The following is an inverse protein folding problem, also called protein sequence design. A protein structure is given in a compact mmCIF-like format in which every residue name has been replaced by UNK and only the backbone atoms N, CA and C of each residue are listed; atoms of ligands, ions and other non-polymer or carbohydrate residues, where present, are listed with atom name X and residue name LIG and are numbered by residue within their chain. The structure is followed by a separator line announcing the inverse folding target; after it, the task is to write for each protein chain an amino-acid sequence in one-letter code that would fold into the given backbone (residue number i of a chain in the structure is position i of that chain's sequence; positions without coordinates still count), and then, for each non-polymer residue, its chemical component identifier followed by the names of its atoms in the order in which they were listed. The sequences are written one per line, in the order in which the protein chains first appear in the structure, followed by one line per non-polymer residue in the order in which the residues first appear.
data_IF_012062868236
#
_entry.id   IF_012062868236
#
_cell.length_a   1.000
_cell.length_b   1.000
_cell.length_c   1.000
_cell.angle_alpha   90.00
_cell.angle_beta   90.00
_cell.angle_gamma   90.00
#
_symmetry.space_group_name_H-M   'P 1'
#
loop_
_entity.id
_entity.type
_entity.pdbx_description
1 polymer ?
#
# COMPACT_ATOMS: atom_id res chain seq x y z
N UNK A 1 3.48 18.16 -33.03
CA UNK A 1 3.52 17.46 -31.15
C UNK A 1 5.48 17.49 -31.10
N UNK A 2 6.58 18.25 -32.19
CA UNK A 2 7.66 18.23 -31.36
C UNK A 2 8.13 18.83 -30.50
N UNK A 3 6.84 20.04 -29.78
CA UNK A 3 7.12 20.99 -28.99
C UNK A 3 6.86 20.48 -27.64
N UNK A 4 6.02 19.34 -27.37
CA UNK A 4 5.39 18.84 -26.53
C UNK A 4 6.11 17.81 -25.55
N UNK A 5 7.51 17.08 -26.27
CA UNK A 5 8.03 16.33 -25.26
C UNK A 5 9.22 16.52 -24.62
N UNK A 6 9.68 18.11 -24.66
CA UNK A 6 10.58 18.58 -24.51
C UNK A 6 9.91 19.61 -22.92
N UNK A 7 8.92 19.88 -22.92
CA UNK A 7 8.06 20.93 -22.27
C UNK A 7 7.65 19.69 -21.10
N UNK A 8 7.19 18.76 -21.98
CA UNK A 8 6.65 17.19 -20.71
C UNK A 8 7.84 16.81 -20.04
N UNK A 9 9.52 16.62 -20.76
CA UNK A 9 10.70 15.96 -19.77
C UNK A 9 10.86 17.38 -18.67
N UNK A 10 10.83 18.39 -19.27
CA UNK A 10 10.99 19.87 -17.84
C UNK A 10 9.57 19.38 -16.90
N UNK A 11 8.66 19.02 -17.18
CA UNK A 11 7.68 18.97 -16.00
C UNK A 11 7.97 17.80 -15.12
N UNK A 12 8.03 16.67 -15.99
CA UNK A 12 8.46 16.05 -15.37
C UNK A 12 10.24 16.56 -14.20
N UNK A 13 10.79 16.96 -15.14
CA UNK A 13 12.44 17.28 -13.81
C UNK A 13 10.96 17.93 -13.02
N UNK A 14 10.40 18.97 -13.53
CA UNK A 14 9.89 19.18 -12.38
C UNK A 14 9.34 18.61 -10.85
N UNK A 15 9.03 17.77 -11.20
CA UNK A 15 8.00 16.45 -10.19
C UNK A 15 9.39 15.93 -9.64
N UNK A 16 10.73 16.33 -9.64
CA UNK A 16 11.87 15.26 -9.32
C UNK A 16 12.08 14.37 -8.38
N UNK A 17 11.98 13.36 -9.03
CA UNK A 17 12.88 12.30 -8.12
C UNK A 17 13.97 11.99 -8.29
N UNK A 18 14.68 13.18 -6.66
CA UNK A 18 16.07 13.38 -6.73
C UNK A 18 17.06 12.34 -6.75
N UNK A 19 17.75 12.08 -7.85
CA UNK A 19 19.17 11.02 -7.72
C UNK A 19 19.62 11.60 -6.73
N UNK A 20 20.16 11.06 -5.54
CA UNK A 20 21.33 10.82 -4.47
C UNK A 20 22.40 10.36 -5.08
N UNK A 21 23.06 11.36 -5.47
CA UNK A 21 24.75 11.34 -5.76
C UNK A 21 25.43 9.91 -4.47
N UNK A 22 26.02 9.04 -5.36
CA UNK A 22 26.19 7.43 -5.11
C UNK A 22 25.47 6.92 -4.59
N UNK A 23 24.58 6.84 -4.58
CA UNK A 23 23.41 5.41 -4.61
C UNK A 23 23.41 4.90 -5.24
N UNK A 24 23.27 3.62 -5.40
CA UNK A 24 22.87 2.30 -5.85
C UNK A 24 22.49 2.39 -7.58
N UNK A 25 21.66 3.08 -7.01
CA UNK A 25 20.06 3.58 -8.64
C UNK A 25 20.88 5.00 -9.10
N UNK A 26 21.91 5.41 -9.13
CA UNK A 26 22.41 6.47 -9.72
C UNK A 26 22.89 6.25 -10.91
N UNK A 27 23.07 5.08 -11.33
CA UNK A 27 23.71 4.46 -12.48
C UNK A 27 23.16 4.70 -14.01
N UNK A 28 23.49 5.28 -15.26
CA UNK A 28 23.00 4.90 -15.98
C UNK A 28 21.74 4.27 -16.71
N UNK A 29 21.91 2.97 -15.88
CA UNK A 29 21.03 2.25 -16.38
C UNK A 29 19.58 1.86 -15.78
N UNK A 30 20.45 2.48 -14.45
CA UNK A 30 18.59 2.50 -13.51
C UNK A 30 17.79 3.48 -13.84
N UNK A 31 18.91 4.63 -14.32
CA UNK A 31 18.09 6.05 -14.86
C UNK A 31 17.18 5.53 -16.11
N UNK A 32 17.72 4.82 -16.98
CA UNK A 32 17.34 4.60 -18.21
C UNK A 32 15.50 3.52 -17.64
N UNK A 33 15.60 2.65 -16.73
CA UNK A 33 14.48 1.90 -16.25
C UNK A 33 13.70 3.00 -15.92
N UNK A 34 14.24 4.10 -14.52
CA UNK A 34 13.15 4.58 -14.40
C UNK A 34 12.67 5.80 -15.36
N UNK A 35 12.97 6.29 -16.36
CA UNK A 35 12.94 6.98 -17.29
C UNK A 35 11.90 6.70 -18.20
N UNK A 36 12.25 4.89 -18.24
CA UNK A 36 11.29 4.35 -19.29
C UNK A 36 9.63 3.99 -18.39
N UNK A 37 9.90 3.76 -17.25
CA UNK A 37 9.02 3.83 -16.55
C UNK A 37 8.17 4.96 -16.37
N UNK A 38 8.88 6.32 -16.42
CA UNK A 38 7.89 7.49 -15.90
C UNK A 38 7.29 7.53 -17.62
N UNK A 39 8.20 7.57 -19.02
CA UNK A 39 7.44 7.64 -19.97
C UNK A 39 6.19 7.28 -19.96
N UNK A 40 6.38 5.47 -19.76
CA UNK A 40 4.93 4.91 -20.09
C UNK A 40 3.68 5.41 -19.08
N UNK A 41 4.06 6.18 -17.57
CA UNK A 41 2.64 6.90 -16.31
C UNK A 41 2.92 8.02 -16.58
N UNK A 42 3.45 8.85 -17.36
CA UNK A 42 2.86 10.44 -17.84
C UNK A 42 2.07 10.81 -18.43
N UNK A 43 1.21 9.89 -18.98
CA UNK A 43 -0.19 10.79 -19.29
C UNK A 43 -1.60 10.09 -18.54
N UNK A 44 -1.09 9.73 -17.27
CA UNK A 44 -2.06 9.51 -16.38
C UNK A 44 -1.86 9.59 -14.74
N UNK A 45 -0.58 9.96 -14.41
CA UNK A 45 -0.29 10.49 -13.17
C UNK A 45 -1.03 12.56 -13.55
N UNK A 46 -1.23 12.95 -14.58
CA UNK A 46 -1.90 13.97 -15.14
C UNK A 46 -3.46 14.03 -14.33
N UNK A 47 -4.12 12.31 -14.50
CA UNK A 47 -5.14 12.23 -14.30
C UNK A 47 -6.24 11.86 -13.15
N UNK A 48 -4.97 11.10 -12.53
CA UNK A 48 -5.15 10.40 -10.63
C UNK A 48 -5.25 11.81 -10.09
N UNK A 49 -6.24 12.59 -10.25
CA UNK A 49 -6.72 12.90 -8.80
C UNK A 49 -6.14 13.00 -7.45
N UNK A 50 -5.39 13.61 -6.81
CA UNK A 50 -4.58 13.35 -5.31
C UNK A 50 -5.24 12.15 -4.73
N UNK A 51 -3.93 11.16 -4.30
CA UNK A 51 -4.47 9.95 -3.35
C UNK A 51 -4.64 11.24 -2.20
N UNK A 52 -6.12 10.69 -1.84
CA UNK A 52 -6.42 11.71 -1.06
C UNK A 52 -6.08 11.24 0.25
N UNK A 53 -5.61 11.39 1.06
CA UNK A 53 -4.63 11.54 2.43
C UNK A 53 -5.92 12.39 3.26
N UNK A 54 -6.73 12.16 3.57
CA UNK A 54 -7.52 12.56 5.01
C UNK A 54 -6.81 12.29 5.93
N UNK A 55 -6.05 13.49 6.68
CA UNK A 55 -6.08 13.85 8.11
C UNK A 55 -7.48 13.90 8.49
N UNK A 56 -7.08 12.35 9.36
CA UNK A 56 -8.71 12.71 9.95
C UNK A 56 -9.10 13.58 10.98
N UNK A 57 -9.86 14.18 10.92
CA UNK A 57 -10.14 14.79 11.50
C UNK A 57 -11.43 14.29 12.67
N UNK A 58 -11.27 14.91 13.94
CA UNK A 58 -12.41 14.63 15.14
C UNK A 58 -11.64 13.77 16.12
N UNK A 59 -11.09 12.38 15.92
CA UNK A 59 -10.54 12.20 17.30
C UNK A 59 -8.55 12.57 17.39
N UNK A 60 -8.23 12.89 16.22
CA UNK A 60 -6.88 13.40 16.36
C UNK A 60 -6.63 14.96 15.99
N UNK A 61 -7.97 15.97 15.90
CA UNK A 61 -7.49 17.33 16.37
C UNK A 61 -7.12 17.57 17.68
N UNK A 62 -6.41 16.93 18.36
CA UNK A 62 -5.88 16.93 19.71
C UNK A 62 -4.09 16.75 19.17
N UNK A 63 -3.99 16.08 18.53
CA UNK A 63 -2.29 16.23 17.72
C UNK A 63 -1.96 16.87 17.22
N UNK A 64 -2.69 17.76 16.50
CA UNK A 64 -2.02 19.08 15.45
C UNK A 64 -1.90 20.40 16.42
N UNK A 65 -1.66 20.36 17.52
CA UNK A 65 -1.51 21.52 18.33
C UNK A 65 -0.24 21.94 18.07
N UNK A 66 0.51 22.83 18.29
CA UNK A 66 1.77 22.89 18.25
C UNK A 66 2.72 22.60 19.26
N UNK A 67 1.90 22.44 20.37
CA UNK A 67 2.42 21.99 22.09
C UNK A 67 2.66 20.93 21.44
N UNK A 68 1.74 19.53 20.27
CA UNK A 68 2.03 18.36 20.46
C UNK A 68 3.20 17.87 19.36
N UNK A 69 3.15 18.59 18.62
CA UNK A 69 4.23 18.26 17.47
C UNK A 69 5.70 19.42 17.85
N UNK A 70 5.75 20.14 18.58
CA UNK A 70 7.20 20.41 19.95
C UNK A 70 6.92 19.12 20.57
N UNK A 71 5.83 18.94 21.53
CA UNK A 71 6.22 17.35 22.15
C UNK A 71 6.73 16.35 21.51
N UNK A 72 6.42 16.08 19.98
CA UNK A 72 6.94 15.04 19.31
C UNK A 72 8.01 15.28 18.76
N UNK A 73 8.59 16.70 18.67
CA UNK A 73 9.74 16.75 17.95
C UNK A 73 10.63 16.52 19.14
N UNK A 74 10.19 17.10 20.57
CA UNK A 74 11.31 16.85 21.70
C UNK A 74 11.43 15.06 21.43
N UNK A 75 9.91 14.22 21.88
CA UNK A 75 10.40 13.23 22.06
C UNK A 75 10.87 12.41 20.73
N UNK A 76 10.83 12.69 19.81
CA UNK A 76 11.53 12.05 18.83
C UNK A 76 12.64 12.89 18.52
N UNK A 77 13.05 13.49 19.20
CA UNK A 77 14.80 14.19 19.24
C UNK A 77 14.87 15.09 17.90
N UNK A 78 14.59 15.89 17.37
CA UNK A 78 14.48 16.30 16.57
C UNK A 78 16.02 17.09 16.37
N UNK A 79 16.09 17.64 17.60
CA UNK A 79 17.26 18.72 17.93
C UNK A 79 17.17 20.01 17.36
N UNK A 80 18.14 20.34 16.82
CA UNK A 80 18.78 21.45 15.70
C UNK A 80 18.39 21.30 14.48
N UNK A 81 18.41 20.65 13.84
CA UNK A 81 17.64 20.09 12.67
C UNK A 81 16.16 19.60 12.30
N UNK A 82 15.86 19.73 13.35
CA UNK A 82 14.43 19.72 12.73
C UNK A 82 13.82 18.30 12.56
N UNK A 83 12.71 18.37 11.93
CA UNK A 83 12.32 17.11 11.30
C UNK A 83 13.31 16.30 10.44
N UNK A 84 13.43 17.73 9.28
CA UNK A 84 14.41 16.19 8.39
C UNK A 84 15.76 15.96 8.95
N UNK A 85 16.62 16.30 10.30
CA UNK A 85 17.63 15.47 10.98
C UNK A 85 16.91 14.40 11.76
N UNK A 86 15.75 14.59 11.79
CA UNK A 86 14.89 13.06 12.27
C UNK A 86 14.48 12.24 10.93
N UNK A 87 14.15 12.73 10.41
CA UNK A 87 14.33 11.92 8.93
C UNK A 87 15.37 11.08 8.77
N UNK A 88 16.52 11.80 8.46
CA UNK A 88 17.71 11.44 8.13
C UNK A 88 18.35 10.39 9.35
N UNK A 89 17.98 10.46 10.33
CA UNK A 89 18.71 9.51 11.28
C UNK A 89 17.49 8.73 11.70
N UNK A 90 16.60 8.20 11.62
CA UNK A 90 14.77 7.69 10.83
C UNK A 90 15.75 6.42 10.12
N UNK A 91 15.66 6.87 9.07
CA UNK A 91 16.73 6.04 8.11
C UNK A 91 17.85 5.48 8.58
N UNK A 92 18.79 6.35 9.00
CA UNK A 92 19.88 5.59 9.38
C UNK A 92 20.00 4.34 10.41
N UNK A 93 19.05 4.45 11.23
CA UNK A 93 18.81 3.85 12.09
C UNK A 93 17.85 2.41 11.82
N UNK A 94 17.52 2.51 10.26
CA UNK A 94 16.74 1.40 9.68
C UNK A 94 17.62 0.76 9.15
N UNK A 95 18.38 1.60 8.34
CA UNK A 95 19.76 0.54 7.78
C UNK A 95 20.59 -0.16 8.94
N UNK A 96 20.74 0.60 9.99
CA UNK A 96 21.46 -0.27 10.66
C UNK A 96 21.15 -1.29 11.56
N UNK A 97 19.57 -1.13 11.30
CA UNK A 97 19.36 -2.24 11.95
C UNK A 97 19.20 -4.07 11.11
N UNK A 98 19.39 -3.20 9.73
CA UNK A 98 19.82 -5.05 9.07
C UNK A 98 21.02 -4.82 8.19
N UNK A 99 22.03 -3.71 8.75
CA UNK A 99 23.71 -3.80 7.87
C UNK A 99 24.45 -4.74 8.91
N UNK A 100 23.81 -5.80 9.64
CA UNK A 100 24.56 -6.93 10.72
C UNK A 100 23.98 -8.05 10.64
N UNK A 101 22.50 -8.19 10.08
CA UNK A 101 21.99 -9.22 9.57
C UNK A 101 22.73 -10.77 8.94
N UNK A 102 22.67 -11.42 9.42
CA UNK A 102 23.27 -12.75 8.81
C UNK A 102 22.40 -13.69 7.78
N UNK A 103 21.35 -12.85 7.69
CA UNK A 103 20.41 -13.10 6.24
C UNK A 103 20.81 -12.87 5.09
N UNK A 104 21.88 -12.62 4.46
CA UNK A 104 22.35 -12.66 3.16
C UNK A 104 21.97 -11.99 2.17
N UNK A 105 20.82 -10.81 3.14
CA UNK A 105 20.10 -10.05 1.93
C UNK A 105 20.34 -9.12 1.52
N UNK A 106 20.04 -8.33 -0.08
CA UNK A 106 20.53 -6.86 0.20
C UNK A 106 18.83 -5.89 0.27
N UNK A 107 19.38 -4.81 1.15
CA UNK A 107 18.18 -4.20 1.79
C UNK A 107 18.50 -2.67 0.49
N UNK A 108 17.56 -2.47 0.49
CA UNK A 108 17.42 -1.06 -0.11
C UNK A 108 16.21 -0.01 0.27
N UNK A 109 16.95 1.16 0.65
CA UNK A 109 15.94 2.28 1.50
C UNK A 109 14.86 3.17 0.88
N UNK A 110 14.16 3.51 0.85
CA UNK A 110 13.28 4.66 0.60
C UNK A 110 12.59 5.10 1.56
N UNK A 111 12.25 6.82 1.36
CA UNK A 111 11.35 7.17 1.84
C UNK A 111 10.34 8.12 1.30
N UNK A 112 8.96 7.97 1.96
CA UNK A 112 8.23 8.77 1.63
C UNK A 112 7.49 9.69 3.20
N UNK A 113 7.18 10.69 2.73
CA UNK A 113 6.37 11.48 3.71
C UNK A 113 5.57 12.94 3.22
N UNK A 114 4.38 13.25 3.02
CA UNK A 114 3.51 13.90 2.27
C UNK A 114 4.09 15.12 1.80
N UNK A 115 4.17 15.83 3.04
CA UNK A 115 5.08 16.67 3.47
C UNK A 115 6.76 17.84 2.99
N UNK A 116 6.69 18.54 1.94
CA UNK A 116 8.23 18.13 1.70
C UNK A 116 9.23 19.40 2.29
N UNK A 117 8.54 19.76 3.26
CA UNK A 117 9.89 21.11 4.37
C UNK A 117 10.79 20.36 4.64
N UNK A 118 11.07 19.31 4.77
CA UNK A 118 11.90 18.53 5.84
C UNK A 118 13.16 18.69 4.88
N UNK A 119 13.08 18.68 3.30
CA UNK A 119 13.81 18.73 2.58
C UNK A 119 15.25 19.75 2.92
N UNK A 120 15.34 20.50 3.32
CA UNK A 120 16.27 21.37 3.00
C UNK A 120 17.38 21.03 4.03
N UNK A 121 16.63 20.25 5.41
CA UNK A 121 17.33 19.98 6.15
C UNK A 121 18.09 18.84 6.39
N UNK A 122 17.33 17.81 5.49
CA UNK A 122 17.41 16.54 5.38
C UNK A 122 18.55 16.51 4.62
N UNK A 123 18.55 17.39 3.50
CA UNK A 123 19.61 17.58 2.30
C UNK A 123 20.80 18.18 2.98
N UNK A 124 20.93 18.82 3.58
CA UNK A 124 21.93 19.65 4.77
C UNK A 124 23.08 18.40 5.13
N UNK A 125 21.96 17.33 5.86
CA UNK A 125 22.33 16.41 6.79
C UNK A 125 23.23 15.45 6.37
N UNK A 126 22.47 14.87 4.90
CA UNK A 126 22.71 13.72 3.43
C UNK A 126 24.35 14.19 3.06
N UNK A 127 24.82 15.53 3.08
CA UNK A 127 25.60 16.51 2.25
C UNK A 127 26.62 16.36 3.52
N UNK A 128 26.60 16.38 4.77
CA UNK A 128 27.08 16.06 5.99
C UNK A 128 27.66 14.93 6.37
N UNK A 129 26.61 14.27 6.63
CA UNK A 129 26.95 12.54 6.74
C UNK A 129 26.11 11.72 6.00
N UNK A 130 26.68 11.28 4.85
CA UNK A 130 25.71 10.66 3.53
C UNK A 130 25.23 9.21 4.20
N UNK A 131 24.04 8.87 4.16
CA UNK A 131 23.31 7.69 4.14
C UNK A 131 24.06 6.86 2.98
N UNK A 132 24.20 5.72 3.23
CA UNK A 132 24.95 4.80 2.35
C UNK A 132 24.41 4.12 0.93
N UNK A 133 25.49 3.53 0.28
CA UNK A 133 24.76 3.44 -0.89
C UNK A 133 23.41 2.39 -1.28
N UNK A 134 22.95 1.75 -0.15
CA UNK A 134 21.38 1.44 0.13
C UNK A 134 20.29 1.98 0.21
N UNK A 135 20.62 3.66 0.13
CA UNK A 135 19.62 4.55 0.31
C UNK A 135 19.15 4.72 -0.97
N UNK A 136 18.04 4.52 -1.66
CA UNK A 136 17.60 4.83 -3.17
C UNK A 136 17.19 6.16 -2.96
N UNK A 137 16.44 7.10 -2.16
CA UNK A 137 15.81 8.18 -2.43
C UNK A 137 14.66 8.45 -1.89
N UNK A 138 14.00 9.35 -1.63
CA UNK A 138 13.02 9.77 -1.36
C UNK A 138 11.81 11.15 -1.99
N UNK A 139 10.81 10.53 -1.91
CA UNK A 139 9.39 11.50 -2.63
C UNK A 139 8.28 12.02 -1.46
N UNK A 140 7.38 12.90 -1.83
CA UNK A 140 6.11 13.43 -1.56
C UNK A 140 5.03 12.40 -1.44
N UNK A 141 5.22 12.53 -2.98
CA UNK A 141 4.02 11.48 -4.02
C UNK A 141 4.16 9.99 -3.57
N UNK A 142 3.62 9.38 -2.99
CA UNK A 142 3.60 7.46 -2.90
C UNK A 142 3.50 7.02 -3.66
N UNK A 143 2.79 7.00 -5.20
CA UNK A 143 2.73 6.28 -6.11
C UNK A 143 4.02 6.88 -7.11
N UNK A 144 4.97 8.22 -6.98
CA UNK A 144 5.82 8.26 -7.53
C UNK A 144 7.08 7.42 -6.97
N UNK A 145 7.08 7.23 -6.05
CA UNK A 145 8.38 6.25 -5.04
C UNK A 145 8.09 5.63 -5.18
N UNK A 146 6.58 4.65 -5.38
CA UNK A 146 6.59 3.37 -5.54
C UNK A 146 7.37 2.90 -7.28
N UNK A 147 6.32 3.74 -7.97
CA UNK A 147 7.12 3.97 -9.55
C UNK A 147 8.55 3.54 -8.91
N UNK A 148 9.43 4.53 -8.82
CA UNK A 148 11.09 4.49 -8.46
C UNK A 148 11.58 2.81 -7.67
N UNK A 149 10.92 2.53 -6.90
CA UNK A 149 11.34 1.30 -6.40
C UNK A 149 11.29 0.31 -7.14
N UNK A 150 9.62 0.15 -8.20
CA UNK A 150 9.81 -0.67 -8.99
C UNK A 150 10.75 -0.73 -10.32
N UNK A 151 10.93 0.05 -10.54
CA UNK A 151 12.24 0.43 -11.73
C UNK A 151 13.64 0.33 -11.62
N UNK A 152 13.41 0.58 -10.18
CA UNK A 152 15.12 0.37 -9.25
C UNK A 152 15.10 -1.60 -9.56
N UNK A 153 13.80 -2.06 -8.30
CA UNK A 153 14.17 -3.42 -8.72
C UNK A 153 14.13 -4.29 -10.25
N UNK A 154 14.09 -3.79 -10.89
CA UNK A 154 13.81 -3.89 -12.96
C UNK A 154 14.89 -3.74 -12.89
N UNK A 155 15.53 -2.88 -12.67
CA UNK A 155 17.34 -2.54 -12.84
C UNK A 155 18.02 -3.13 -12.14
N UNK A 156 17.85 -3.80 -10.72
CA UNK A 156 18.72 -4.94 -9.67
C UNK A 156 18.47 -6.49 -10.61
N UNK A 157 17.14 -6.46 -11.22
CA UNK A 157 16.93 -8.19 -11.97
C UNK A 157 18.10 -7.98 -13.15
N UNK A 158 17.93 -6.89 -13.63
CA UNK A 158 18.60 -6.92 -14.95
C UNK A 158 20.40 -7.05 -14.92
N UNK A 159 20.56 -6.56 -13.80
CA UNK A 159 21.52 -6.34 -13.69
C UNK A 159 22.48 -7.12 -12.36
N UNK A 160 21.88 -7.83 -11.83
CA UNK A 160 22.18 -8.40 -10.36
C UNK A 160 21.88 -9.51 -10.39
N UNK A 161 22.65 -11.01 -9.64
CA UNK A 161 22.02 -12.34 -9.35
C UNK A 161 21.27 -12.07 -8.47
N UNK A 162 21.33 -11.01 -7.35
CA UNK A 162 19.59 -11.02 -5.99
C UNK A 162 18.89 -10.26 -6.47
N UNK A 163 18.82 -9.66 -7.50
CA UNK A 163 17.97 -8.41 -7.63
C UNK A 163 16.08 -8.72 -7.40
N UNK A 164 15.86 -10.06 -7.63
CA UNK A 164 14.73 -10.63 -7.13
C UNK A 164 14.57 -11.14 -5.64
N UNK A 165 15.62 -11.53 -4.85
CA UNK A 165 15.92 -11.59 -4.11
C UNK A 165 16.07 -10.13 -2.56
N UNK A 166 16.23 -9.14 -3.52
CA UNK A 166 16.43 -7.95 -2.96
C UNK A 166 15.18 -7.40 -2.03
N UNK A 167 15.66 -6.94 -0.72
CA UNK A 167 14.10 -6.62 -0.02
C UNK A 167 13.75 -4.92 -0.32
N UNK A 168 12.85 -4.35 -0.44
CA UNK A 168 12.93 -2.87 -0.59
C UNK A 168 12.39 -2.65 0.75
N UNK A 169 12.69 -1.27 1.58
CA UNK A 169 11.98 -0.80 1.93
C UNK A 169 11.49 0.87 1.87
N UNK A 170 9.88 1.15 2.68
CA UNK A 170 9.49 2.25 2.20
C UNK A 170 9.68 2.46 4.31
N UNK A 171 10.23 3.68 4.20
CA UNK A 171 10.68 4.10 5.68
C UNK A 171 9.61 5.74 5.49
N UNK A 172 8.35 5.35 6.58
CA UNK A 172 7.58 6.83 6.44
C UNK A 172 7.67 7.70 7.99
N UNK A 173 8.67 8.71 7.94
CA UNK A 173 8.34 9.41 9.16
C UNK A 173 7.09 10.04 9.14
N UNK A 174 6.77 10.47 10.61
CA UNK A 174 5.75 10.94 10.65
C UNK A 174 5.64 11.82 11.77
N UNK A 175 5.38 12.97 11.94
CA UNK A 175 5.09 13.94 13.12
C UNK A 175 3.93 14.51 13.57
N UNK A 176 2.71 13.85 12.47
CA UNK A 176 1.42 13.44 12.90
C UNK A 176 0.99 12.44 11.97
N UNK A 177 -0.53 11.87 12.38
CA UNK A 177 -0.56 10.99 12.15
C UNK A 177 -0.70 10.98 10.50
N UNK A 178 -0.87 10.42 9.53
CA UNK A 178 -1.05 9.89 8.20
C UNK A 178 -1.82 9.22 8.29
N UNK A 179 -3.24 9.15 7.70
CA UNK A 179 -4.11 8.00 7.28
C UNK A 179 -4.18 8.08 5.56
N UNK A 180 -4.19 6.76 5.45
CA UNK A 180 -4.36 6.86 3.78
C UNK A 180 -5.63 5.57 3.78
N UNK A 181 -6.94 6.66 3.74
CA UNK A 181 -8.20 5.68 3.70
C UNK A 181 -8.34 5.03 2.34
N UNK A 182 -7.94 5.51 1.36
CA UNK A 182 -8.53 5.00 0.29
C UNK A 182 -7.59 3.62 -0.09
N UNK A 183 -8.42 2.31 0.15
CA UNK A 183 -7.67 1.45 -0.64
C UNK A 183 -6.99 0.81 -1.38
N UNK A 184 -5.44 0.79 -1.08
CA UNK A 184 -4.34 0.99 -1.73
C UNK A 184 -3.68 -0.83 -1.74
N UNK A 185 -3.31 -1.03 -3.25
CA UNK A 185 -2.24 -2.53 -3.00
C UNK A 185 -1.02 -2.21 -3.44
N UNK A 186 0.07 -2.63 -2.99
CA UNK A 186 1.40 -2.42 -3.68
C UNK A 186 1.45 -3.70 -4.65
N UNK A 187 1.76 -3.09 -5.97
CA UNK A 187 2.44 -4.10 -7.05
C UNK A 187 2.97 -5.67 -6.80
N UNK A 188 2.64 -6.14 -6.94
CA UNK A 188 3.78 -7.21 -7.15
C UNK A 188 5.08 -7.18 -7.44
N UNK A 189 6.04 -6.52 -8.54
CA UNK A 189 7.12 -6.26 -8.53
C UNK A 189 7.25 -5.25 -7.35
N UNK A 190 6.53 -5.00 -6.34
CA UNK A 190 7.34 -4.20 -4.99
C UNK A 190 7.75 -5.53 -4.02
N UNK A 191 7.23 -6.58 -4.30
CA UNK A 191 7.60 -7.42 -3.35
C UNK A 191 9.29 -8.18 -3.10
N UNK A 192 9.84 -8.37 -2.25
CA UNK A 192 9.78 -8.33 -1.11
C UNK A 192 9.53 -7.34 -0.24
N UNK A 193 8.92 -6.46 0.19
CA UNK A 193 8.50 -5.34 0.74
C UNK A 193 8.15 -4.85 2.17
N UNK A 194 9.06 -4.23 2.92
CA UNK A 194 9.11 -3.81 4.69
C UNK A 194 8.55 -2.34 4.06
N UNK A 195 7.65 -2.07 4.95
CA UNK A 195 7.21 -0.86 5.22
C UNK A 195 7.59 -0.53 6.83
N UNK A 196 7.93 0.81 6.82
CA UNK A 196 8.19 1.07 8.35
C UNK A 196 7.85 2.27 8.73
N UNK A 197 6.59 2.47 9.82
CA UNK A 197 5.77 3.62 9.98
C UNK A 197 6.68 4.87 11.48
N UNK A 198 6.26 5.67 11.23
CA UNK A 198 6.75 6.02 12.61
C UNK A 198 5.86 6.06 13.87
N UNK A 199 6.40 5.71 15.05
CA UNK A 199 5.96 5.26 16.07
C UNK A 199 5.75 6.40 17.29
N UNK A 200 4.95 6.79 17.84
CA UNK A 200 5.09 8.00 19.08
C UNK A 200 4.36 7.52 20.35
N UNK A 201 5.09 7.23 21.02
CA UNK A 201 4.80 6.41 22.57
C UNK A 201 4.03 5.04 22.53
N UNK A 202 4.11 4.47 21.85
CA UNK A 202 3.03 2.95 21.60
C UNK A 202 2.05 3.06 21.03
N UNK A 203 1.84 3.86 19.96
CA UNK A 203 0.97 4.83 18.81
C UNK A 203 1.40 4.90 17.75
N UNK A 204 0.93 4.12 16.51
CA UNK A 204 1.45 4.16 15.22
C UNK A 204 0.69 5.28 14.67
N UNK A 205 1.56 6.08 14.06
CA UNK A 205 1.15 7.23 13.22
C UNK A 205 0.89 6.96 11.34
N UNK A 206 1.27 6.11 11.01
CA UNK A 206 0.92 5.48 9.78
C UNK A 206 -0.33 4.54 9.55
N UNK A 207 -1.41 5.37 9.13
CA UNK A 207 -2.30 4.12 8.91
C UNK A 207 -2.81 4.01 7.40
N UNK A 208 -2.59 2.67 6.82
CA UNK A 208 -3.13 2.60 5.61
C UNK A 208 -4.62 1.43 5.40
N UNK A 209 -5.75 1.72 4.94
CA UNK A 209 -6.57 1.03 4.09
C UNK A 209 -6.17 -0.14 3.35
N UNK A 210 -5.98 -1.48 3.54
CA UNK A 210 -5.74 -2.45 2.60
C UNK A 210 -7.30 -3.26 1.66
N UNK A 211 -6.90 -3.41 0.51
CA UNK A 211 -8.23 -4.05 0.09
C UNK A 211 -8.06 -5.32 0.39
N UNK A 212 -7.10 -5.78 0.30
CA UNK A 212 -6.84 -7.65 0.49
C UNK A 212 -5.89 -7.53 2.00
N UNK A 213 -6.50 -9.03 2.12
CA UNK A 213 -5.73 -9.09 3.90
C UNK A 213 -3.62 -8.94 3.60
N UNK A 214 -3.15 -8.11 3.93
CA UNK A 214 -1.97 -8.00 3.77
C UNK A 214 -0.48 -8.93 4.22
N UNK A 215 -1.39 -10.21 4.72
CA UNK A 215 -0.46 -11.52 5.30
C UNK A 215 0.37 -12.09 4.42
N UNK A 216 0.36 -11.18 3.14
CA UNK A 216 1.78 -11.93 2.25
C UNK A 216 3.01 -11.82 3.24
N UNK A 217 3.77 -13.29 3.67
CA UNK A 217 4.71 -13.28 4.05
C UNK A 217 5.76 -12.54 3.01
N UNK A 218 5.91 -12.11 2.49
CA UNK A 218 6.55 -10.98 1.43
C UNK A 218 6.34 -9.68 1.41
N UNK A 219 5.32 -8.94 2.42
CA UNK A 219 4.98 -7.57 2.84
C UNK A 219 5.09 -7.19 3.99
N UNK A 220 5.83 -7.04 4.77
CA UNK A 220 6.17 -6.25 6.10
C UNK A 220 5.56 -5.41 6.38
N UNK A 221 4.89 -5.21 7.37
CA UNK A 221 4.32 -3.93 7.84
C UNK A 221 5.10 -3.85 9.55
N UNK A 222 5.87 -2.62 9.60
CA UNK A 222 6.40 -2.38 10.74
C UNK A 222 5.65 -1.33 11.20
N UNK A 223 5.40 -0.97 12.54
CA UNK A 223 4.37 0.15 13.20
C UNK A 223 3.47 1.02 11.96
N UNK A 224 2.70 -0.03 10.95
CA UNK A 224 1.74 0.84 10.42
C UNK A 224 0.53 0.52 11.13
N UNK A 225 -0.64 1.21 11.23
CA UNK A 225 -2.14 0.83 11.42
C UNK A 225 -3.02 0.43 10.30
N UNK A 226 -3.43 -0.59 10.44
CA UNK A 226 -4.14 -0.73 9.49
C UNK A 226 -6.03 -0.41 9.84
N UNK A 227 -6.48 0.47 8.69
CA UNK A 227 -7.99 0.71 8.69
C UNK A 227 -8.77 -0.10 8.03
N UNK A 228 -9.48 -0.77 8.76
CA UNK A 228 -10.27 -1.94 8.42
C UNK A 228 -9.63 -2.96 7.44
N UNK A 229 -9.24 -3.77 7.73
CA UNK A 229 -9.12 -5.00 6.85
C UNK A 229 -10.30 -5.06 6.42
N UNK A 230 -10.34 -5.55 4.93
CA UNK A 230 -11.85 -5.52 4.15
C UNK A 230 -12.34 -6.84 4.83
N UNK A 231 -13.51 -7.05 5.58
CA UNK A 231 -13.84 -8.02 6.04
C UNK A 231 -14.73 -8.69 5.04
N UNK A 232 -14.42 -9.98 4.81
CA UNK A 232 -15.39 -11.06 3.61
C UNK A 232 -17.06 -10.12 3.71
N UNK A 233 -17.19 -10.33 2.45
CA UNK A 233 -18.26 -9.66 2.15
C UNK A 233 -19.55 -10.35 2.93
N UNK A 234 -20.11 -9.73 3.66
CA UNK A 234 -21.27 -10.61 4.42
C UNK A 234 -22.32 -10.87 3.76
N UNK A 235 -22.67 -10.22 2.45
CA UNK A 235 -23.73 -11.09 1.62
C UNK A 235 -23.07 -12.30 0.76
N UNK A 236 -21.61 -12.14 0.61
CA UNK A 236 -21.44 -12.87 -0.17
C UNK A 236 -21.31 -14.06 0.39
N UNK A 237 -20.94 -14.20 1.46
CA UNK A 237 -20.60 -15.47 2.16
C UNK A 237 -21.85 -15.52 2.58
N UNK A 238 -22.94 -14.99 3.66
CA UNK A 238 -23.96 -14.91 4.02
C UNK A 238 -25.20 -15.88 2.74
N UNK A 239 -25.07 -15.28 1.51
CA UNK A 239 -25.70 -15.55 0.33
C UNK A 239 -25.27 -16.84 -0.08
N UNK A 240 -23.89 -17.15 -0.01
CA UNK A 240 -23.36 -18.54 -0.45
C UNK A 240 -23.91 -19.71 0.76
N UNK A 241 -23.98 -19.42 1.67
CA UNK A 241 -24.10 -20.22 3.29
C UNK A 241 -25.83 -20.72 2.84
N UNK A 242 -26.56 -19.73 2.94
CA UNK A 242 -27.87 -19.50 2.57
C UNK A 242 -28.60 -20.51 0.84
N UNK A 243 -27.22 -20.65 0.43
CA UNK A 243 -27.57 -21.51 -1.08
C UNK A 243 -27.13 -22.80 -0.62
N UNK A 244 -26.19 -23.07 -0.31
CA UNK A 244 -25.70 -24.49 0.52
C UNK A 244 -26.58 -25.30 1.43
N UNK A 245 -27.39 -24.16 2.34
CA UNK A 245 -28.13 -24.80 3.46
C UNK A 245 -29.32 -25.47 2.91
N UNK A 246 -29.86 -24.64 1.74
CA UNK A 246 -31.15 -24.42 0.76
C UNK A 246 -31.15 -25.55 0.08
N UNK A 247 -30.30 -26.01 -0.64
CA UNK A 247 -29.91 -27.35 -1.06
C UNK A 247 -30.07 -28.64 -0.48
N UNK A 248 -29.43 -28.87 0.67
CA UNK A 248 -29.59 -29.43 1.95
C UNK A 248 -31.06 -30.05 1.84
N UNK A 249 -31.54 -28.40 2.57
CA UNK A 249 -32.92 -28.62 2.68
C UNK A 249 -33.93 -29.37 1.45
N UNK A 250 -33.68 -28.99 -0.03
CA UNK A 250 -34.56 -29.36 -0.78
C UNK A 250 -34.13 -31.03 -1.33
N UNK A 251 -32.96 -30.88 -1.08
CA UNK A 251 -32.65 -32.46 -0.78
C UNK A 251 -33.27 -33.63 -0.20
N UNK A 252 -32.83 -32.79 1.45
CA UNK A 252 -34.19 -34.02 2.71
C UNK A 252 -35.25 -34.09 2.16
N UNK A 253 -36.54 -32.98 1.84
CA UNK A 253 -37.63 -33.19 1.37
C UNK A 253 -37.80 -34.31 0.28
N UNK A 254 -36.72 -34.15 -0.77
CA UNK A 254 -37.06 -35.04 -1.81
C UNK A 254 -36.90 -36.58 -0.69
N UNK A 255 -35.58 -36.71 -0.32
CA UNK A 255 -35.50 -37.90 0.47
C UNK A 255 -36.49 -38.66 1.57
N UNK A 256 -36.82 -37.70 2.20
CA UNK A 256 -37.93 -37.88 3.01
C UNK A 256 -39.44 -38.33 2.17
N UNK A 257 -39.48 -37.83 1.29
CA UNK A 257 -40.96 -38.26 0.51
C UNK A 257 -41.09 -39.63 -0.38
N UNK A 258 -39.60 -39.71 -0.91
CA UNK A 258 -39.32 -41.01 -1.57
C UNK A 258 -39.18 -42.22 -0.44
N UNK A 259 -38.72 -41.81 0.90
CA UNK A 259 -38.14 -42.75 1.86
C UNK A 259 -39.71 -43.19 2.60
N UNK A 260 -40.37 -41.75 3.17
CA UNK A 260 -41.71 -41.86 3.76
C UNK A 260 -42.85 -41.44 2.66
N UNK A 261 -43.55 -42.72 2.19
CA UNK A 261 -44.60 -41.59 1.62
C UNK A 261 -45.99 -40.75 2.45
N UNK A 262 -46.23 -41.19 3.46
CA UNK A 262 -47.06 -40.29 4.50
C UNK A 262 -46.53 -38.83 4.60
N UNK A 263 -45.40 -38.73 4.69
CA UNK A 263 -44.44 -37.37 4.83
C UNK A 263 -44.52 -36.73 3.52
N UNK A 264 -45.16 -37.29 2.66
CA UNK A 264 -45.10 -36.04 1.16
C UNK A 264 -45.52 -34.85 1.21
N UNK A 265 -46.99 -34.50 1.63
CA UNK A 265 -47.64 -33.41 1.84
C UNK A 265 -46.97 -31.94 3.12
N UNK A 266 -46.31 -32.61 3.57
CA UNK A 266 -45.69 -31.79 4.93
C UNK A 266 -44.05 -31.91 4.11
N UNK A 267 -43.53 -32.49 3.34
CA UNK A 267 -42.05 -32.36 2.63
C UNK A 267 -42.32 -31.13 1.54
N UNK A 268 -43.59 -31.71 0.40
CA UNK A 268 -43.96 -30.83 -0.35
C UNK A 268 -44.26 -29.08 -0.05
N UNK A 269 -44.67 -28.95 1.23
CA UNK A 269 -44.77 -27.40 2.22
C UNK A 269 -43.75 -27.01 2.08
N UNK A 270 -42.58 -27.73 2.57
CA UNK A 270 -41.00 -27.21 3.22
C UNK A 270 -40.77 -26.80 1.55
N UNK A 271 -40.28 -27.50 0.45
CA UNK A 271 -40.13 -27.16 -0.30
C UNK A 271 -39.80 -25.45 -1.06
N UNK A 272 -41.16 -24.97 -1.05
CA UNK A 272 -41.43 -23.77 -1.08
C UNK A 272 -40.58 -22.47 -0.19
N UNK A 273 -40.51 -22.70 0.77
CA UNK A 273 -39.42 -21.74 2.03
C UNK A 273 -38.14 -21.97 1.22
N UNK A 274 -37.66 -23.67 0.66
CA UNK A 274 -36.58 -23.93 0.89
C UNK A 274 -36.02 -23.04 -0.79
N UNK A 275 -36.66 -22.83 -1.48
CA UNK A 275 -36.95 -22.15 -2.31
C UNK A 275 -36.46 -20.59 -2.86
N UNK A 276 -37.48 -20.19 -1.76
CA UNK A 276 -37.01 -19.02 -1.63
C UNK A 276 -35.73 -18.42 -1.11
N UNK A 277 -35.65 -19.13 0.01
CA UNK A 277 -34.18 -18.86 0.84
C UNK A 277 -33.11 -19.18 -0.31
N UNK A 278 -33.13 -19.75 -1.19
CA UNK A 278 -32.31 -20.23 -1.87
C UNK A 278 -31.93 -19.22 -2.97
N UNK A 279 -33.54 -18.72 -3.60
CA UNK A 279 -33.08 -17.67 -4.72
C UNK A 279 -32.61 -16.57 -3.83
N UNK A 280 -33.09 -15.97 -2.39
CA UNK A 280 -32.50 -14.87 -2.23
C UNK A 280 -31.07 -15.30 -1.22
N UNK A 281 -30.67 -16.51 -1.13
CA UNK A 281 -29.14 -16.55 -1.46
C UNK A 281 -28.32 -16.27 -2.42
N UNK A 282 -28.72 -16.54 -3.77
CA UNK A 282 -28.22 -16.28 -4.95
C UNK A 282 -28.24 -14.89 -5.13
N UNK A 283 -28.95 -14.24 -4.96
CA UNK A 283 -29.26 -12.63 -5.18
C UNK A 283 -28.22 -11.91 -4.58
N UNK A 284 -28.41 -12.37 -2.90
CA UNK A 284 -27.25 -11.88 -1.79
C UNK A 284 -25.76 -11.86 -2.04
N UNK A 285 -25.62 -13.74 -2.87
CA UNK A 285 -24.38 -13.58 -3.41
C UNK A 285 -23.70 -12.76 -4.62
N UNK A 286 -24.64 -12.94 -5.29
CA UNK A 286 -24.11 -11.96 -6.55
C UNK A 286 -24.15 -10.27 -6.26
N UNK A 287 -24.87 -9.78 -5.38
CA UNK A 287 -25.10 -8.53 -4.89
C UNK A 287 -23.49 -8.22 -4.20
N UNK A 288 -23.02 -8.94 -2.98
CA UNK A 288 -21.88 -9.52 -2.71
C UNK A 288 -20.66 -9.69 -3.76
N UNK A 289 -20.86 -10.11 -5.05
CA UNK A 289 -19.54 -10.20 -5.79
C UNK A 289 -19.53 -8.34 -6.64
N UNK A 290 -20.94 -8.52 -7.05
CA UNK A 290 -20.75 -7.18 -7.78
C UNK A 290 -20.58 -5.79 -6.71
N UNK A 291 -20.90 -5.91 -5.35
CA UNK A 291 -19.98 -4.76 -4.34
C UNK A 291 -18.65 -5.11 -4.99
N UNK A 292 -18.24 -6.47 -4.35
CA UNK A 292 -16.31 -6.38 -4.11
C UNK A 292 -15.41 -6.06 -5.80
N UNK A 293 -16.49 -6.58 -6.59
CA UNK A 293 -15.80 -5.87 -8.17
C UNK A 293 -15.92 -4.39 -7.96
N UNK A 294 -16.78 -4.15 -7.84
CA UNK A 294 -17.06 -2.52 -7.70
C UNK A 294 -15.99 -1.57 -7.02
N UNK A 295 -15.54 -2.31 -5.49
CA UNK A 295 -14.29 -2.26 -5.09
C UNK A 295 -13.09 -2.39 -5.17
N UNK A 296 -13.07 -3.23 -6.22
CA UNK A 296 -11.52 -4.20 -6.58
C UNK A 296 -11.45 -2.53 -8.11
N UNK A 297 -12.62 -1.95 -8.24
CA UNK A 297 -12.26 -0.75 -9.42
C UNK A 297 -11.52 0.45 -8.78
N UNK A 298 -12.00 0.39 -7.52
CA UNK A 298 -12.10 1.67 -6.83
C UNK A 298 -10.48 1.72 -5.88
N UNK A 299 -9.45 0.54 -6.05
CA UNK A 299 -8.58 0.22 -5.19
C UNK A 299 -7.13 0.46 -6.31
N UNK A 300 -6.02 1.79 -5.53
CA UNK A 300 -5.23 1.98 -6.12
C UNK A 300 -4.20 1.45 -5.98
N UNK A 301 -3.54 0.84 -7.25
CA UNK A 301 -2.31 -0.68 -7.17
C UNK A 301 -0.74 0.77 -7.15
N UNK A 302 -0.10 0.72 -6.51
CA UNK A 302 0.95 1.43 -5.89
C UNK A 302 2.16 0.47 -6.68
N UNK A 303 2.70 1.98 -7.95
CA UNK A 303 4.12 0.96 -8.81
C UNK A 303 3.91 0.73 -9.75
N UNK A 304 2.14 0.05 -10.27
CA UNK A 304 1.85 -0.18 -10.88
C UNK A 304 1.79 1.23 -12.34
N UNK A 305 2.49 0.72 -13.78
CA UNK A 305 2.31 1.50 -14.44
C UNK A 305 0.94 1.45 -15.27
N UNK A 306 -0.19 1.75 -14.55
CA UNK A 306 -1.67 1.50 -15.02
C UNK A 306 -1.73 0.56 -16.08
N UNK A 307 -2.09 -0.67 -16.49
CA UNK A 307 -2.10 -1.53 -17.62
C UNK A 307 -3.93 -1.58 -17.94
N UNK A 308 -3.71 -0.85 -19.60
CA UNK A 308 -4.49 -1.45 -20.23
C UNK A 308 -4.88 -2.47 -20.38
N UNK A 309 -5.20 -3.44 -19.91
CA UNK A 309 -5.84 -4.51 -20.37
C UNK A 309 -7.08 -4.13 -20.91
#
# INVERSE_FOLDING_TARGET
MQAALPRLLNDIQAREIRVIPNAFNSTPAFLAYFQAAALGSVPLVLLDVASAIRRVGASLDAIRSELEIANVARVQGWGHGGFGAYVHRFVQNEMAAVDGTQDGQHHFFYVWHPDSDWYPNFEGRQAEDPLGPAFGGYHHDLATICLRMRADRQALIATTDYGRAAVLHLVIPAYYPLVMDHPIEFADELLPLVITGGRHRGTDLVWFAFYRDPRDERLQLNFIGLLNLYQPNLAMTGGYVGVVGSLFGLAGCGLASAAFPPCAPVAAALCEPFMATMIAGVTTHCSGVIFDLCTCETTQVLGNPIFLE
#
